data_IF_320140285673
#
_entry.id   IF_320140285673
#
_cell.length_a   1.000
_cell.length_b   1.000
_cell.length_c   1.000
_cell.angle_alpha   90.00
_cell.angle_beta   90.00
_cell.angle_gamma   90.00
#
_symmetry.space_group_name_H-M   'P 1'
#
loop_
_entity.id
_entity.type
_entity.pdbx_description
1 polymer ?
#
# COMPACT_ATOMS: atom_id res chain seq x y z
N UNK A 1 -11.93 -24.56 -0.44
CA UNK A 1 -12.49 -25.46 -1.46
C UNK A 1 -12.20 -24.38 -2.34
N UNK A 2 -13.99 -23.42 -2.19
CA UNK A 2 -13.77 -22.57 -3.18
C UNK A 2 -13.25 -21.20 -3.44
N UNK A 3 -11.84 -20.93 -2.83
CA UNK A 3 -10.69 -20.23 -3.03
C UNK A 3 -9.59 -20.76 -4.39
N UNK A 4 -9.54 -22.03 -3.87
CA UNK A 4 -8.74 -23.26 -4.38
C UNK A 4 -9.07 -22.91 -6.08
N UNK A 5 -10.39 -23.16 -5.95
CA UNK A 5 -11.10 -23.60 -7.70
C UNK A 5 -11.18 -22.30 -8.60
N UNK A 6 -11.32 -21.15 -7.57
CA UNK A 6 -11.38 -19.75 -8.08
C UNK A 6 -10.06 -19.58 -8.89
N UNK A 7 -8.92 -19.26 -8.38
CA UNK A 7 -7.36 -19.28 -8.46
C UNK A 7 -7.41 -20.17 -9.65
N UNK A 8 -7.73 -21.17 -9.97
CA UNK A 8 -7.46 -21.96 -10.87
C UNK A 8 -7.94 -21.80 -12.14
N UNK A 9 -9.28 -20.95 -12.20
CA UNK A 9 -9.47 -20.31 -13.09
C UNK A 9 -8.97 -18.90 -14.17
N UNK A 10 -8.46 -17.99 -12.55
CA UNK A 10 -8.42 -17.22 -13.07
C UNK A 10 -6.70 -16.79 -13.40
N UNK A 11 -5.48 -17.89 -12.21
CA UNK A 11 -4.44 -17.97 -12.30
C UNK A 11 -3.31 -18.99 -12.44
N UNK A 12 -4.24 -20.31 -12.92
CA UNK A 12 -3.79 -21.52 -12.83
C UNK A 12 -3.40 -22.04 -11.98
N UNK A 13 -2.84 -23.26 -12.81
CA UNK A 13 -2.84 -24.74 -11.23
C UNK A 13 -1.65 -24.18 -10.11
N UNK A 14 -0.93 -23.50 -9.68
CA UNK A 14 -0.05 -23.03 -9.18
C UNK A 14 -0.39 -21.69 -8.48
N UNK A 15 -0.42 -22.11 -7.16
CA UNK A 15 -0.51 -20.67 -6.28
C UNK A 15 0.89 -20.21 -5.29
N UNK A 16 1.65 -19.76 -4.85
CA UNK A 16 3.03 -19.61 -3.76
C UNK A 16 2.67 -19.31 -3.11
N UNK A 17 3.26 -19.67 -1.44
CA UNK A 17 3.20 -19.03 -0.59
C UNK A 17 4.52 -18.65 0.10
N UNK A 18 4.63 -17.42 0.62
CA UNK A 18 5.65 -16.96 1.47
C UNK A 18 5.87 -17.06 2.99
N UNK A 19 6.76 -17.11 3.39
CA UNK A 19 6.47 -16.77 4.95
C UNK A 19 7.69 -16.63 5.26
N UNK A 20 7.57 -15.78 6.39
CA UNK A 20 9.05 -15.38 7.45
C UNK A 20 9.49 -16.25 8.57
N UNK A 21 10.30 -16.56 8.60
CA UNK A 21 11.12 -17.02 9.56
C UNK A 21 11.49 -16.45 10.87
N UNK A 22 10.10 -16.25 11.88
CA UNK A 22 9.77 -15.44 12.90
C UNK A 22 10.80 -15.96 14.10
N UNK A 23 11.39 -16.83 14.23
CA UNK A 23 11.96 -17.09 15.05
C UNK A 23 13.20 -16.62 15.92
N UNK A 24 12.37 -14.89 16.61
CA UNK A 24 13.42 -14.11 17.26
C UNK A 24 12.79 -14.21 18.71
N UNK A 25 13.33 -13.54 19.54
CA UNK A 25 13.52 -13.71 21.05
C UNK A 25 12.02 -13.01 21.40
N UNK A 26 11.41 -12.19 20.66
CA UNK A 26 10.09 -11.19 20.70
C UNK A 26 9.15 -12.10 19.59
N UNK A 27 7.97 -12.44 20.16
CA UNK A 27 6.52 -12.48 19.33
C UNK A 27 6.37 -11.43 17.92
N UNK A 28 6.24 -12.07 17.12
CA UNK A 28 6.20 -11.45 15.93
C UNK A 28 4.81 -11.20 15.35
N UNK A 29 3.70 -10.45 14.67
CA UNK A 29 2.73 -10.73 14.26
C UNK A 29 2.85 -10.46 12.67
N UNK A 30 2.66 -11.02 11.65
CA UNK A 30 2.62 -10.51 10.20
C UNK A 30 1.35 -10.68 9.99
N UNK A 31 0.26 -9.43 9.14
CA UNK A 31 -0.91 -9.81 8.15
C UNK A 31 -0.50 -10.59 6.70
N UNK A 32 -1.57 -11.37 6.59
CA UNK A 32 -1.36 -12.67 5.28
C UNK A 32 -2.11 -11.72 4.66
N UNK A 33 -1.44 -11.03 3.09
CA UNK A 33 -1.27 -10.54 2.00
C UNK A 33 -1.50 -11.37 0.66
N UNK A 34 -3.02 -11.67 0.40
CA UNK A 34 -2.73 -11.79 -1.28
C UNK A 34 -2.19 -10.89 -2.08
N UNK A 35 -1.42 -11.12 -2.78
CA UNK A 35 -0.44 -10.07 -4.24
C UNK A 35 -0.77 -11.15 -5.37
N UNK A 36 -1.64 -10.14 -6.29
CA UNK A 36 -2.12 -11.13 -7.33
C UNK A 36 -2.50 -12.46 -7.25
N UNK A 37 -1.47 -13.30 -7.48
CA UNK A 37 -1.47 -14.98 -7.54
C UNK A 37 -0.95 -16.12 -6.45
N UNK A 38 -0.57 -15.39 -5.28
CA UNK A 38 0.57 -15.60 -4.03
C UNK A 38 -0.16 -15.32 -3.04
N UNK A 39 -0.43 -16.20 -1.66
CA UNK A 39 -0.25 -15.35 -0.44
C UNK A 39 1.26 -15.14 0.04
N UNK A 40 1.25 -14.00 0.65
CA UNK A 40 2.15 -13.71 1.67
C UNK A 40 1.96 -13.22 3.09
N UNK A 41 3.11 -13.99 3.51
CA UNK A 41 2.99 -13.51 5.64
C UNK A 41 4.77 -13.00 5.50
N UNK A 42 5.32 -13.09 4.45
CA UNK A 42 6.32 -12.41 4.91
C UNK A 42 6.67 -10.57 4.96
N UNK A 43 5.34 -9.80 4.63
CA UNK A 43 5.20 -8.58 3.90
C UNK A 43 5.35 -7.56 5.48
N UNK A 44 5.86 -6.38 5.78
CA UNK A 44 5.66 -5.38 6.46
C UNK A 44 4.34 -4.55 6.48
N UNK A 45 4.16 -4.19 7.14
CA UNK A 45 2.98 -3.12 7.50
C UNK A 45 2.87 -2.16 6.85
N UNK A 46 4.35 -1.44 6.71
CA UNK A 46 5.02 -0.21 6.07
C UNK A 46 4.17 -0.41 4.28
N UNK A 47 4.30 -1.53 3.76
CA UNK A 47 4.71 -1.73 2.49
C UNK A 47 3.14 -2.20 1.78
N UNK A 48 2.46 -2.04 2.31
CA UNK A 48 0.85 -1.95 1.75
C UNK A 48 0.60 -0.73 1.03
N UNK A 49 -0.20 -0.63 -0.08
CA UNK A 49 -0.87 0.87 -0.83
C UNK A 49 -2.15 0.59 -0.90
N UNK A 50 -2.70 -0.64 -0.74
CA UNK A 50 -4.44 -1.16 -0.56
C UNK A 50 -4.78 -2.01 -0.12
N UNK A 51 -5.59 -1.13 0.98
CA UNK A 51 -6.59 -2.32 1.60
C UNK A 51 -7.98 -2.51 1.36
N UNK A 52 -8.84 -3.06 0.77
CA UNK A 52 -9.96 -3.49 0.43
C UNK A 52 -11.02 -2.91 1.63
N UNK A 53 -11.92 -1.82 1.44
CA UNK A 53 -12.71 -1.79 2.33
C UNK A 53 -12.74 -0.75 3.55
N UNK A 54 -11.31 -0.29 3.49
CA UNK A 54 -10.35 0.80 4.02
C UNK A 54 -10.56 1.96 3.42
N UNK A 55 -11.74 2.87 3.65
CA UNK A 55 -11.61 4.64 3.38
C UNK A 55 -10.34 4.52 4.30
N UNK A 56 -9.60 4.86 3.96
CA UNK A 56 -7.99 5.01 4.66
C UNK A 56 -8.36 5.73 6.48
N UNK A 57 -8.37 4.43 7.22
CA UNK A 57 -8.64 4.92 8.12
C UNK A 57 -7.34 5.62 8.85
N UNK A 58 -7.06 6.63 9.35
CA UNK A 58 -6.23 7.53 9.52
C UNK A 58 -5.55 6.59 10.88
N UNK A 59 -4.46 5.48 10.48
CA UNK A 59 -3.40 5.49 11.28
C UNK A 59 -2.49 6.92 11.41
N UNK A 60 -3.30 7.28 12.77
CA UNK A 60 -2.09 7.61 13.38
C UNK A 60 -1.23 7.20 14.14
N UNK A 61 -0.22 7.37 12.75
CA UNK A 61 1.54 6.81 13.18
C UNK A 61 1.40 7.62 14.61
N UNK A 62 1.91 6.74 15.87
CA UNK A 62 2.49 7.63 16.41
C UNK A 62 3.36 8.64 16.12
N UNK A 63 3.02 10.18 16.56
CA UNK A 63 3.53 11.56 16.01
C UNK A 63 5.28 11.01 16.67
N UNK A 64 6.08 10.52 15.14
CA UNK A 64 7.37 10.25 15.44
C UNK A 64 7.32 12.23 15.92
N UNK A 65 7.84 12.61 16.66
CA UNK A 65 8.02 14.04 17.01
C UNK A 65 9.12 13.99 15.75
N UNK A 66 8.63 14.70 15.52
CA UNK A 66 9.74 15.28 13.82
C UNK A 66 8.84 15.11 12.32
N UNK A 67 8.09 14.25 12.24
CA UNK A 67 7.64 14.28 11.19
C UNK A 67 6.81 15.14 10.43
N UNK A 68 7.01 16.10 9.70
CA UNK A 68 6.73 17.23 8.72
C UNK A 68 5.19 17.27 8.49
N UNK A 69 4.66 18.34 8.18
CA UNK A 69 2.69 17.94 8.06
C UNK A 69 3.20 17.97 6.44
N UNK A 70 2.24 16.54 5.74
CA UNK A 70 1.67 15.92 4.60
C UNK A 70 1.54 17.27 4.07
N UNK A 71 2.69 17.56 3.18
CA UNK A 71 2.11 18.65 1.60
C UNK A 71 0.81 18.11 0.86
N UNK A 72 0.00 18.82 0.94
CA UNK A 72 -1.19 18.79 -0.30
C UNK A 72 -0.65 18.38 -1.40
N UNK A 73 -1.29 17.47 -2.53
CA UNK A 73 -0.96 17.08 -4.04
C UNK A 73 -0.37 18.19 -4.67
N UNK A 74 -0.75 19.63 -4.37
CA UNK A 74 -0.55 20.83 -5.06
C UNK A 74 1.08 21.30 -4.49
N UNK A 75 0.96 21.25 -3.08
CA UNK A 75 2.52 22.05 -2.34
C UNK A 75 3.70 20.29 -2.69
N UNK A 76 3.07 19.29 -2.95
CA UNK A 76 3.85 18.25 -3.55
C UNK A 76 4.42 18.52 -5.29
N UNK A 77 3.89 18.41 -5.75
CA UNK A 77 3.59 18.70 -7.38
C UNK A 77 4.42 19.96 -7.47
N UNK A 78 4.38 21.35 -6.92
CA UNK A 78 4.94 22.60 -6.43
C UNK A 78 6.59 22.01 -6.67
N UNK A 79 6.78 21.18 -5.18
CA UNK A 79 7.79 21.03 -4.89
C UNK A 79 8.84 20.18 -5.96
N UNK A 80 8.52 19.43 -6.45
CA UNK A 80 9.14 18.62 -7.72
C UNK A 80 9.01 19.13 -8.55
N UNK A 81 7.96 19.67 -9.45
CA UNK A 81 7.89 20.48 -10.66
C UNK A 81 8.08 22.22 -10.73
N UNK A 82 9.34 23.06 -9.67
CA UNK A 82 9.19 24.54 -9.87
C UNK A 82 8.35 25.10 -10.95
N UNK A 83 9.03 24.26 -12.33
CA UNK A 83 8.52 25.32 -13.21
C UNK A 83 7.00 24.91 -14.37
N UNK A 84 6.10 24.13 -13.50
CA UNK A 84 4.97 23.73 -13.37
C UNK A 84 4.17 24.99 -13.73
N UNK A 85 3.52 24.94 -15.06
CA UNK A 85 2.76 26.54 -14.73
C UNK A 85 1.25 26.31 -14.21
N UNK A 86 0.80 27.24 -13.84
CA UNK A 86 -0.61 27.01 -12.90
C UNK A 86 -1.38 26.74 -13.92
N UNK A 87 -1.58 26.41 -15.41
CA UNK A 87 -3.09 26.14 -15.87
C UNK A 87 -2.31 23.99 -16.40
N UNK A 88 -0.83 24.12 -16.31
CA UNK A 88 -0.97 22.53 -16.18
C UNK A 88 -0.95 22.16 -14.58
N UNK A 89 -1.04 22.45 -13.73
CA UNK A 89 -1.17 22.10 -12.42
C UNK A 89 -2.61 22.15 -11.82
N UNK A 90 -3.27 22.90 -12.48
CA UNK A 90 -5.05 23.37 -12.60
C UNK A 90 -5.65 21.70 -13.46
N UNK A 91 -5.03 21.26 -14.57
CA UNK A 91 -5.34 19.94 -15.34
C UNK A 91 -4.82 18.87 -14.84
N UNK A 92 -3.94 18.68 -14.24
CA UNK A 92 -3.74 17.94 -13.56
C UNK A 92 -4.45 17.77 -12.24
N UNK A 93 -4.52 18.58 -11.41
CA UNK A 93 -5.42 18.56 -9.88
C UNK A 93 -6.74 18.26 -10.71
N UNK A 94 -7.08 18.60 -11.46
CA UNK A 94 -8.45 18.38 -12.04
C UNK A 94 -8.94 16.45 -12.25
N UNK A 95 -8.00 16.18 -12.44
CA UNK A 95 -7.95 14.38 -12.79
C UNK A 95 -8.43 13.55 -11.25
N UNK A 96 -8.24 14.69 -10.27
CA UNK A 96 -8.13 13.55 -9.45
C UNK A 96 -9.37 14.11 -8.35
N UNK A 97 -10.36 15.16 -8.76
CA UNK A 97 -11.50 15.00 -8.07
C UNK A 97 -12.62 14.29 -9.28
#
# INVERSE_FOLDING_TARGET
MAYLEAHKKVHGNKIHLWHSDDLGNVPVARPLVLYFNFLSGDVSFNSYGRVPGVRRASVSEPVRAGGAPRKTLEEALRSEFPDLDKERLKSILSRYQ
#
